data_IF_690881606176
#
_entry.id   IF_690881606176
#
_cell.length_a   1.000
_cell.length_b   1.000
_cell.length_c   1.000
_cell.angle_alpha   90.00
_cell.angle_beta   90.00
_cell.angle_gamma   90.00
#
_symmetry.space_group_name_H-M   'P 1'
#
loop_
_entity.id
_entity.type
_entity.pdbx_description
1 polymer ?
#
# COMPACT_ATOMS: atom_id res chain seq x y z
N UNK A 1 -1.51 3.15 -23.09
CA UNK A 1 -1.81 4.73 -22.53
C UNK A 1 -1.21 5.10 -21.57
N UNK A 2 -0.13 5.99 -20.90
CA UNK A 2 -0.02 5.76 -20.06
C UNK A 2 -0.91 6.52 -18.54
N UNK A 3 -1.30 5.14 -17.61
CA UNK A 3 -2.24 5.60 -16.83
C UNK A 3 -1.85 6.78 -15.69
N UNK A 4 -2.68 7.75 -15.39
CA UNK A 4 -1.87 8.88 -14.35
C UNK A 4 -1.63 8.30 -12.98
N UNK A 5 -2.04 6.62 -12.76
CA UNK A 5 -1.90 5.89 -11.28
C UNK A 5 -2.65 6.50 -10.35
N UNK A 6 -3.91 6.87 -11.33
CA UNK A 6 -4.83 7.71 -9.69
C UNK A 6 -6.53 6.79 -9.70
N UNK A 7 -6.63 5.57 -8.92
CA UNK A 7 -7.86 4.64 -8.73
C UNK A 7 -7.96 4.15 -9.85
N UNK A 8 -6.76 3.61 -10.19
CA UNK A 8 -6.73 1.95 -11.50
C UNK A 8 -7.28 1.49 -10.89
N UNK A 9 -8.24 0.23 -11.58
CA UNK A 9 -8.28 -1.24 -11.84
C UNK A 9 -7.16 -1.99 -12.55
N UNK A 10 -6.33 -2.91 -12.29
CA UNK A 10 -5.96 -3.55 -13.12
C UNK A 10 -5.89 -4.91 -12.49
N UNK A 11 -6.58 -5.61 -14.05
CA UNK A 11 -6.73 -7.54 -13.51
C UNK A 11 -5.28 -8.20 -14.48
N UNK A 12 -4.58 -8.65 -13.53
CA UNK A 12 -3.44 -9.58 -13.96
C UNK A 12 -3.29 -11.44 -13.29
N UNK A 13 -3.63 -11.72 -14.24
CA UNK A 13 -3.95 -13.30 -13.87
C UNK A 13 -5.08 -13.37 -13.26
N UNK A 14 -4.96 -13.74 -12.20
CA UNK A 14 -6.51 -13.87 -11.32
C UNK A 14 -6.36 -13.01 -10.21
N UNK A 15 -5.16 -11.93 -10.05
CA UNK A 15 -4.88 -10.76 -9.32
C UNK A 15 -6.35 -9.76 -9.71
N UNK A 16 -6.42 -8.72 -8.47
CA UNK A 16 -6.81 -7.39 -8.49
C UNK A 16 -6.44 -6.53 -8.25
N UNK A 17 -6.33 -5.43 -8.65
CA UNK A 17 -4.84 -4.79 -8.28
C UNK A 17 -6.15 -2.77 -8.11
N UNK A 18 -5.83 -2.51 -7.29
CA UNK A 18 -6.38 -0.78 -7.16
C UNK A 18 -4.89 -0.45 -7.21
N UNK A 19 -4.41 0.53 -7.87
CA UNK A 19 -3.17 1.06 -8.05
C UNK A 19 -3.55 2.78 -7.98
N UNK A 20 -3.32 2.76 -6.76
CA UNK A 20 -3.54 4.50 -6.49
C UNK A 20 -2.29 5.01 -5.84
N UNK A 21 -1.18 4.62 -7.16
CA UNK A 21 0.18 5.40 -6.24
C UNK A 21 0.90 6.57 -6.79
N UNK A 22 -0.45 7.81 -7.02
CA UNK A 22 -0.27 8.92 -7.81
C UNK A 22 -0.02 10.24 -6.70
N UNK A 23 -0.72 10.20 -5.60
CA UNK A 23 -0.64 10.96 -4.36
C UNK A 23 -1.33 10.00 -3.40
N UNK A 24 0.01 10.61 -2.13
CA UNK A 24 -0.41 10.17 -0.37
C UNK A 24 -0.63 11.01 0.44
N UNK A 25 -1.68 11.12 0.79
CA UNK A 25 -1.77 12.47 2.09
C UNK A 25 -2.94 11.86 2.79
N UNK A 26 -2.70 11.97 4.29
CA UNK A 26 -4.03 11.25 5.42
C UNK A 26 -5.10 10.95 4.77
N UNK A 27 -5.66 11.99 4.46
CA UNK A 27 -7.08 11.82 4.09
C UNK A 27 -7.28 11.19 3.01
N UNK A 28 -6.42 11.17 1.68
CA UNK A 28 -6.50 10.33 1.07
C UNK A 28 -6.29 8.60 0.70
N UNK A 29 -5.34 8.75 2.35
CA UNK A 29 -5.17 6.85 2.34
C UNK A 29 -6.13 6.51 3.17
N UNK A 30 -6.53 7.52 3.93
CA UNK A 30 -7.63 7.14 4.58
C UNK A 30 -9.08 6.57 3.96
N UNK A 31 -9.19 7.07 2.88
CA UNK A 31 -10.32 7.00 2.29
C UNK A 31 -10.35 5.61 1.16
N UNK A 32 -8.83 5.57 0.84
CA UNK A 32 -8.27 4.30 -0.36
C UNK A 32 -8.28 3.06 0.78
N UNK A 33 -7.98 3.16 2.02
CA UNK A 33 -8.09 1.70 2.81
C UNK A 33 -9.77 1.50 3.35
N UNK A 34 -10.45 2.64 3.85
CA UNK A 34 -11.92 2.25 4.03
C UNK A 34 -12.46 1.87 2.88
N UNK A 35 -12.41 2.09 1.82
CA UNK A 35 -13.04 1.76 0.72
C UNK A 35 -12.45 0.10 -0.13
N UNK A 36 -11.58 0.33 0.34
CA UNK A 36 -10.70 -1.16 0.15
C UNK A 36 -11.23 -2.44 0.95
N UNK A 37 -11.22 -2.13 2.39
CA UNK A 37 -11.69 -2.52 3.75
C UNK A 37 -13.19 -3.30 2.95
N UNK A 38 -13.70 -2.14 2.42
CA UNK A 38 -15.47 -2.45 2.22
C UNK A 38 -16.18 -3.67 1.42
N UNK A 39 -14.91 -3.78 0.29
CA UNK A 39 -14.79 -4.72 -0.98
C UNK A 39 -15.19 -6.06 -0.46
N UNK A 40 -15.99 -6.85 -0.60
CA UNK A 40 -16.09 -8.24 -1.02
C UNK A 40 -15.07 -9.00 -1.68
N UNK A 41 -13.93 -9.13 -1.54
CA UNK A 41 -13.27 -9.86 -2.34
C UNK A 41 -12.51 -10.65 -1.59
N UNK A 42 -12.23 -12.01 -2.34
CA UNK A 42 -11.00 -12.89 -1.68
C UNK A 42 -9.22 -12.26 -1.48
N UNK A 43 -8.80 -12.38 -0.34
CA UNK A 43 -7.37 -12.04 0.21
C UNK A 43 -7.18 -11.14 -0.20
N UNK A 44 -7.33 -10.14 0.78
CA UNK A 44 -6.70 -8.92 0.76
C UNK A 44 -5.59 -8.13 1.10
N UNK A 45 -4.44 -7.81 0.42
CA UNK A 45 -3.31 -7.43 0.61
C UNK A 45 -2.85 -5.66 0.33
N UNK A 46 -2.55 -5.43 1.13
CA UNK A 46 -1.89 -3.77 1.06
C UNK A 46 -0.36 -3.74 0.78
N UNK A 47 0.11 -2.25 -0.37
CA UNK A 47 1.32 -2.05 -0.35
C UNK A 47 1.09 -0.99 -0.68
N UNK A 48 1.74 0.01 1.13
CA UNK A 48 1.62 0.79 1.56
C UNK A 48 2.52 1.97 1.34
N UNK A 49 3.22 3.02 1.01
CA UNK A 49 4.26 3.77 0.86
C UNK A 49 3.96 5.05 1.92
N UNK A 50 5.01 5.65 1.95
CA UNK A 50 5.45 6.96 2.48
C UNK A 50 4.37 8.10 2.08
N UNK A 51 3.91 8.63 2.83
CA UNK A 51 2.97 10.33 2.52
C UNK A 51 4.29 11.15 2.62
N UNK A 52 4.47 12.22 1.66
CA UNK A 52 5.60 12.61 1.67
C UNK A 52 4.86 14.49 1.74
N UNK A 53 5.97 15.33 2.43
CA UNK A 53 4.97 16.69 2.91
C UNK A 53 4.69 16.99 3.82
N UNK A 54 4.68 16.21 4.87
CA UNK A 54 4.32 16.07 6.51
C UNK A 54 4.63 16.90 7.26
N UNK A 55 6.02 17.13 7.10
CA UNK A 55 6.60 17.95 8.32
C UNK A 55 6.79 17.05 9.43
N UNK A 56 6.63 17.96 10.65
CA UNK A 56 6.76 17.41 12.09
C UNK A 56 5.29 16.85 12.25
N UNK A 57 4.55 16.73 11.01
CA UNK A 57 3.30 15.53 11.54
C UNK A 57 3.68 14.32 11.27
N UNK A 58 4.97 14.38 10.41
CA UNK A 58 4.96 12.89 9.92
C UNK A 58 5.06 11.69 10.48
N UNK A 59 5.30 11.45 11.88
CA UNK A 59 5.43 10.87 12.46
C UNK A 59 3.93 10.11 12.77
N UNK A 60 3.32 11.36 13.43
CA UNK A 60 1.75 11.16 14.01
C UNK A 60 1.20 10.52 12.65
N UNK A 61 0.80 11.30 11.71
CA UNK A 61 -0.17 10.94 10.53
C UNK A 61 0.20 9.34 10.20
N UNK A 62 1.43 8.72 10.23
CA UNK A 62 2.19 7.05 9.90
C UNK A 62 1.56 6.08 10.62
N UNK A 63 1.29 6.47 12.23
CA UNK A 63 1.27 6.25 13.17
C UNK A 63 -0.74 5.87 13.42
N UNK A 64 -0.84 7.00 12.59
CA UNK A 64 -2.72 7.27 13.01
C UNK A 64 -2.96 6.15 11.42
N UNK A 65 -2.30 6.38 10.73
CA UNK A 65 -2.40 5.38 9.45
C UNK A 65 -2.46 3.79 10.13
N UNK A 66 -1.28 3.42 10.64
CA UNK A 66 -0.94 2.34 11.73
C UNK A 66 -2.34 2.08 12.51
N UNK A 67 -2.53 2.63 13.27
CA UNK A 67 -4.03 2.63 13.84
C UNK A 67 -5.47 2.00 13.25
N UNK A 68 -5.27 3.25 11.82
CA UNK A 68 -6.39 2.69 10.97
C UNK A 68 -6.93 1.60 10.32
N UNK A 69 -5.69 0.91 10.20
CA UNK A 69 -5.14 -0.42 9.43
C UNK A 69 -5.73 -1.59 10.18
N UNK A 70 -5.33 -1.19 11.67
CA UNK A 70 -5.34 -2.35 12.31
C UNK A 70 -7.05 -2.58 12.74
N UNK A 71 -7.83 -1.44 12.36
CA UNK A 71 -9.73 -1.88 12.70
C UNK A 71 -10.01 -2.91 11.41
N UNK A 72 -9.16 -3.24 10.82
CA UNK A 72 -9.92 -4.00 9.55
C UNK A 72 -9.33 -4.97 9.41
N UNK A 73 -9.89 -6.47 9.07
CA UNK A 73 -8.79 -7.51 8.70
C UNK A 73 -8.49 -7.75 7.31
N UNK A 74 -7.10 -7.60 6.99
CA UNK A 74 -6.33 -7.46 5.93
C UNK A 74 -5.49 -8.59 6.03
N UNK A 75 -5.16 -9.83 4.97
CA UNK A 75 -4.63 -10.53 4.84
C UNK A 75 -3.03 -10.87 5.49
N UNK A 76 -2.23 -9.67 4.40
CA UNK A 76 -1.36 -9.26 4.48
C UNK A 76 -1.42 -7.53 4.12
N UNK A 77 -0.30 -7.01 5.43
CA UNK A 77 -0.04 -5.62 4.79
C UNK A 77 1.71 -5.57 4.77
N UNK A 78 2.01 -4.03 3.68
CA UNK A 78 3.51 -4.11 3.47
C UNK A 78 3.36 -2.50 3.12
N UNK A 79 4.63 -2.78 3.93
CA UNK A 79 5.24 -1.18 4.43
C UNK A 79 6.39 -0.75 3.48
N UNK A 80 6.25 0.53 2.64
CA UNK A 80 7.93 0.45 2.33
C UNK A 80 7.89 2.07 1.98
N UNK A 81 9.18 2.10 2.65
CA UNK A 81 9.65 3.34 2.68
C UNK A 81 9.79 3.95 4.71
N UNK A 82 10.87 5.03 4.53
CA UNK A 82 11.18 5.48 5.93
C UNK A 82 10.46 5.90 7.07
N UNK A 83 9.38 6.80 5.76
CA UNK A 83 8.41 7.71 7.16
C UNK A 83 7.04 6.84 7.44
N UNK A 84 6.91 5.90 7.23
CA UNK A 84 5.99 5.06 7.14
C UNK A 84 6.26 3.82 8.30
N UNK A 85 7.32 3.95 8.85
CA UNK A 85 8.13 2.88 10.05
C UNK A 85 6.78 2.82 11.04
N UNK A 86 6.44 3.92 11.63
CA UNK A 86 5.41 4.54 12.97
C UNK A 86 4.08 3.82 12.19
N UNK A 87 3.54 3.08 11.71
CA UNK A 87 2.70 2.65 11.26
C UNK A 87 2.41 0.82 11.70
N UNK A 88 3.97 0.62 11.73
CA UNK A 88 4.26 -0.38 12.55
C UNK A 88 3.71 -0.67 13.71
N UNK A 89 3.39 -0.02 15.16
CA UNK A 89 3.66 0.33 16.15
C UNK A 89 1.92 -0.82 15.88
N UNK A 90 1.41 -0.57 15.12
CA UNK A 90 -0.27 -0.89 15.64
C UNK A 90 0.29 -2.08 14.40
N UNK A 91 0.85 -2.76 13.81
CA UNK A 91 0.68 -3.30 12.61
C UNK A 91 1.99 -4.48 13.11
N UNK A 92 2.58 -5.33 14.22
CA UNK A 92 3.59 -6.05 14.41
C UNK A 92 4.02 -6.97 12.91
N UNK A 93 3.11 -7.46 12.84
CA UNK A 93 2.94 -8.61 11.33
C UNK A 93 2.77 -7.93 10.53
N UNK A 94 2.92 -6.95 9.69
CA UNK A 94 3.42 -6.15 8.43
C UNK A 94 4.79 -6.41 8.00
N UNK A 95 5.02 -6.31 7.06
CA UNK A 95 6.12 -6.48 6.28
C UNK A 95 6.89 -5.35 5.99
N UNK A 96 8.08 -4.97 6.05
CA UNK A 96 8.05 -3.65 5.72
C UNK A 96 9.78 -3.79 4.90
N UNK A 97 9.79 -3.09 4.51
CA UNK A 97 11.07 -2.28 3.60
C UNK A 97 11.07 -0.80 3.22
N UNK A 98 12.41 -0.49 3.54
CA UNK A 98 13.05 0.75 3.33
C UNK A 98 12.43 1.21 1.95
N UNK A 99 13.09 0.38 0.93
CA UNK A 99 13.25 0.99 -0.03
C UNK A 99 12.46 -0.09 -1.30
N UNK A 100 11.78 0.34 -2.10
CA UNK A 100 11.30 0.20 -3.65
C UNK A 100 11.84 -1.29 -3.86
N UNK A 101 13.72 -1.24 -3.96
CA UNK A 101 14.15 -2.20 -4.50
C UNK A 101 13.93 -2.88 -3.97
N UNK A 102 14.25 -3.52 -1.89
CA UNK A 102 13.79 -4.48 -1.22
C UNK A 102 12.60 -5.12 -1.45
N UNK A 103 11.20 -4.17 -1.95
CA UNK A 103 9.89 -4.32 -1.83
C UNK A 103 10.00 -4.89 -3.65
N UNK A 104 10.47 -5.31 -4.45
CA UNK A 104 10.65 -5.35 -5.77
C UNK A 104 11.46 -7.08 -5.75
N UNK A 105 12.21 -6.41 -4.69
CA UNK A 105 13.02 -7.97 -4.90
C UNK A 105 12.30 -9.01 -3.90
N UNK A 106 11.65 -8.94 -3.32
CA UNK A 106 10.62 -9.71 -2.23
C UNK A 106 9.13 -9.78 -3.17
N UNK A 107 8.66 -9.22 -4.19
CA UNK A 107 7.72 -9.43 -4.76
C UNK A 107 8.23 -10.64 -6.08
N UNK A 108 9.13 -10.46 -6.34
CA UNK A 108 9.86 -10.96 -7.31
C UNK A 108 9.88 -12.79 -7.07
N UNK A 109 10.03 -13.25 -5.68
CA UNK A 109 10.31 -14.25 -5.46
C UNK A 109 8.73 -14.73 -4.20
N UNK A 110 7.48 -14.00 -4.73
CA UNK A 110 6.76 -14.67 -4.38
C UNK A 110 5.54 -14.88 -5.49
N UNK A 111 4.59 -15.86 -5.51
CA UNK A 111 3.31 -16.20 -6.34
C UNK A 111 2.26 -15.65 -5.26
N UNK A 112 1.06 -14.95 -5.89
CA UNK A 112 0.11 -14.39 -5.65
C UNK A 112 -1.41 -15.03 -6.56
N UNK A 113 -2.02 -15.32 -6.15
CA UNK A 113 -3.11 -15.73 -6.67
C UNK A 113 -4.55 -15.52 -6.30
N UNK A 114 -5.58 -15.05 -7.04
CA UNK A 114 -6.76 -14.97 -6.56
C UNK A 114 -6.69 -13.67 -5.54
N UNK A 115 -6.00 -12.72 -5.31
CA UNK A 115 -6.30 -11.47 -4.20
C UNK A 115 -5.95 -10.55 -5.06
N UNK A 116 -6.39 -9.74 -3.86
CA UNK A 116 -6.97 -8.30 -3.96
C UNK A 116 -5.55 -7.45 -3.29
N UNK A 117 -5.50 -6.53 -4.08
CA UNK A 117 -4.22 -5.54 -3.90
C UNK A 117 -4.57 -3.86 -3.82
N UNK A 118 -4.45 -3.39 -2.61
CA UNK A 118 -4.35 -1.97 -2.74
C UNK A 118 -2.58 -1.31 -2.89
N UNK A 119 -2.34 -0.71 -3.77
CA UNK A 119 -1.20 0.12 -4.18
C UNK A 119 -1.18 1.05 -3.86
N UNK A 120 -0.74 2.04 -2.56
CA UNK A 120 -0.50 3.56 -2.84
C UNK A 120 0.40 3.86 -1.76
N UNK A 121 0.50 5.07 -2.55
CA UNK A 121 2.17 5.90 -2.00
C UNK A 121 2.33 7.09 -3.13
N UNK A 122 2.85 7.69 -2.18
CA UNK A 122 3.46 9.15 -3.05
C UNK A 122 4.08 8.88 -4.57
N UNK A 123 4.00 9.42 -5.29
CA UNK A 123 4.20 9.28 -6.53
C UNK A 123 6.04 8.79 -7.01
N UNK A 124 6.66 9.56 -5.71
CA UNK A 124 8.12 9.88 -5.41
C UNK A 124 9.26 8.19 -5.10
N UNK A 125 7.58 7.26 -4.54
CA UNK A 125 8.09 6.16 -4.12
C UNK A 125 8.20 5.33 -5.53
N UNK A 126 7.50 5.61 -6.98
CA UNK A 126 7.39 4.54 -7.79
C UNK A 126 6.92 3.33 -7.32
N UNK A 127 6.16 3.15 -6.57
CA UNK A 127 5.16 1.83 -6.32
C UNK A 127 4.36 0.96 -7.26
N UNK A 128 4.04 1.80 -8.28
CA UNK A 128 3.43 1.35 -9.44
C UNK A 128 4.24 0.22 -10.48
N UNK A 129 5.71 0.67 -10.17
CA UNK A 129 6.38 -0.73 -10.65
C UNK A 129 6.10 -2.50 -9.74
N UNK A 130 5.60 -2.39 -8.69
CA UNK A 130 5.10 -3.68 -8.00
C UNK A 130 4.16 -4.45 -8.92
N UNK A 131 2.91 -3.93 -9.41
CA UNK A 131 2.16 -4.07 -10.51
C UNK A 131 2.69 -5.45 -11.42
N UNK A 132 3.85 -5.43 -11.79
CA UNK A 132 4.97 -5.80 -12.54
C UNK A 132 4.98 -7.23 -12.08
N UNK A 133 5.21 -7.36 -10.86
CA UNK A 133 5.35 -8.73 -9.89
C UNK A 133 3.91 -9.18 -9.25
N UNK A 134 3.03 -8.61 -9.26
CA UNK A 134 1.64 -9.50 -8.86
C UNK A 134 0.96 -9.83 -9.93
#
# INVERSE_FOLDING_TARGET
MPGNNRSQIIEKGSNYIILDAYNANPSSMKAAIENFAALQRPKKVMILGDMMELGEESVKEHHDLGRLIAKYDFDKVIFCGIHIIPALDNNSEGIHFETREMLMNYLKKKTFENTTFLIKGSRSMGLEESVEYL
#
